data_IF_285859923099
#
_entry.id   IF_285859923099
#
_cell.length_a   1.000
_cell.length_b   1.000
_cell.length_c   1.000
_cell.angle_alpha   90.00
_cell.angle_beta   90.00
_cell.angle_gamma   90.00
#
_symmetry.space_group_name_H-M   'P 1'
#
loop_
_entity.id
_entity.type
_entity.pdbx_description
1 polymer ?
#
# COMPACT_ATOMS: atom_id res chain seq x y z
N UNK A 1 -4.45 -9.06 -7.24
CA UNK A 1 -3.96 -9.50 -5.78
C UNK A 1 -3.79 -8.56 -4.72
N UNK A 2 -4.51 -8.72 -3.63
CA UNK A 2 -4.28 -7.65 -2.65
C UNK A 2 -2.91 -8.74 -1.63
N UNK A 3 -1.97 -7.51 -1.14
CA UNK A 3 -1.08 -8.22 0.38
C UNK A 3 -0.42 -9.19 -0.07
N UNK A 4 0.20 -9.13 -1.24
CA UNK A 4 0.81 -9.89 -1.71
C UNK A 4 2.13 -11.29 -0.50
N UNK A 5 2.20 -10.16 0.33
CA UNK A 5 3.39 -10.64 1.59
C UNK A 5 3.04 -11.76 2.08
N UNK A 6 1.58 -12.03 2.41
CA UNK A 6 1.16 -13.42 3.11
C UNK A 6 1.42 -14.67 2.47
N UNK A 7 1.17 -14.52 1.44
CA UNK A 7 1.82 -15.81 0.84
C UNK A 7 2.96 -16.50 0.90
N UNK A 8 3.74 -15.88 1.35
CA UNK A 8 5.31 -15.96 0.87
C UNK A 8 6.00 -17.07 1.83
N UNK A 9 5.18 -17.22 2.83
CA UNK A 9 5.66 -18.45 3.60
C UNK A 9 5.04 -19.62 3.71
N UNK A 10 4.18 -19.79 2.31
CA UNK A 10 3.11 -20.59 2.00
C UNK A 10 3.92 -21.13 0.64
N UNK A 11 4.72 -22.17 0.47
CA UNK A 11 5.15 -22.64 -0.63
C UNK A 11 4.46 -23.09 -1.88
N UNK A 12 3.26 -23.89 -1.55
CA UNK A 12 2.28 -24.55 -2.33
C UNK A 12 1.48 -23.52 -2.75
N UNK A 13 1.06 -22.34 -2.10
CA UNK A 13 0.58 -21.24 -2.55
C UNK A 13 1.24 -20.48 -3.67
N UNK A 14 2.72 -20.52 -3.71
CA UNK A 14 3.55 -19.88 -4.41
C UNK A 14 3.90 -20.47 -5.55
N UNK A 15 3.89 -22.01 -6.00
CA UNK A 15 3.86 -22.81 -6.71
C UNK A 15 2.40 -22.30 -7.87
N UNK A 16 0.92 -22.51 -7.07
CA UNK A 16 0.05 -22.07 -7.56
C UNK A 16 -0.48 -20.73 -8.16
N UNK A 17 -0.15 -19.72 -7.18
CA UNK A 17 0.62 -18.23 -7.41
C UNK A 17 1.13 -18.50 -9.17
N UNK A 18 2.61 -19.21 -9.08
CA UNK A 18 3.38 -19.40 -10.47
C UNK A 18 2.81 -19.65 -11.76
N UNK A 19 2.04 -20.61 -11.54
CA UNK A 19 1.11 -21.46 -12.64
C UNK A 19 0.31 -20.23 -13.39
N UNK A 20 -0.69 -19.47 -12.23
CA UNK A 20 -1.97 -18.38 -12.58
C UNK A 20 -1.20 -17.70 -13.31
N UNK A 21 -0.15 -17.14 -12.69
CA UNK A 21 0.69 -15.89 -13.37
C UNK A 21 1.21 -15.81 -14.71
N UNK A 22 1.90 -16.87 -14.77
CA UNK A 22 2.60 -17.64 -16.30
C UNK A 22 0.84 -17.68 -17.60
N UNK A 23 -0.08 -18.67 -16.72
CA UNK A 23 -1.34 -18.44 -17.69
C UNK A 23 -1.57 -17.01 -18.17
N UNK A 24 -1.79 -16.51 -16.92
CA UNK A 24 -2.42 -14.94 -17.21
C UNK A 24 -1.46 -13.94 -17.84
N UNK A 25 -0.58 -14.00 -17.45
CA UNK A 25 1.05 -13.21 -18.48
C UNK A 25 0.97 -13.33 -20.21
N UNK A 26 0.94 -15.25 -20.25
CA UNK A 26 0.80 -15.42 -21.81
C UNK A 26 -0.10 -15.35 -22.32
N UNK A 27 -1.29 -14.77 -21.61
CA UNK A 27 -2.98 -14.67 -22.79
C UNK A 27 -2.94 -13.28 -22.51
N UNK A 28 -2.19 -12.42 -22.05
CA UNK A 28 -2.33 -11.06 -22.28
C UNK A 28 -3.45 -10.01 -21.40
N UNK A 29 -3.38 -11.10 -20.03
CA UNK A 29 -4.88 -10.50 -19.15
C UNK A 29 -3.91 -9.60 -17.80
N UNK A 30 -4.37 -8.69 -17.60
CA UNK A 30 -3.66 -7.79 -16.77
C UNK A 30 -3.55 -7.99 -15.64
N UNK A 31 -2.20 -8.21 -14.65
CA UNK A 31 -2.36 -8.66 -12.89
C UNK A 31 -2.18 -7.38 -12.69
N UNK A 32 -2.79 -7.32 -11.70
CA UNK A 32 -2.47 -6.40 -10.18
C UNK A 32 -2.07 -6.52 -9.32
N UNK A 33 -1.07 -6.33 -8.23
CA UNK A 33 -0.89 -6.79 -7.10
C UNK A 33 -0.53 -5.81 -6.42
N UNK A 34 -0.52 -5.58 -5.28
CA UNK A 34 0.19 -5.12 -4.30
C UNK A 34 0.72 -5.68 -2.73
N UNK A 35 1.31 -4.78 -1.90
CA UNK A 35 2.26 -5.20 -1.12
C UNK A 35 2.55 -3.80 -0.38
N UNK A 36 2.44 -4.12 0.93
CA UNK A 36 3.28 -3.27 1.88
C UNK A 36 4.48 -2.96 2.05
N UNK A 37 5.32 -4.21 1.44
CA UNK A 37 6.73 -3.85 0.96
C UNK A 37 7.39 -4.38 -0.57
N UNK A 38 8.32 -3.47 -1.36
CA UNK A 38 9.08 -3.88 -1.99
C UNK A 38 9.08 -5.35 -2.25
N UNK A 39 8.70 -5.94 -3.86
CA UNK A 39 9.14 -7.34 -4.06
C UNK A 39 10.53 -7.99 -3.54
N UNK A 40 11.19 -7.19 -3.31
CA UNK A 40 12.72 -7.62 -3.05
C UNK A 40 12.87 -7.73 -1.54
N UNK A 41 12.24 -6.91 -0.98
CA UNK A 41 12.27 -7.13 0.80
C UNK A 41 11.02 -8.08 1.30
N UNK A 42 10.24 -8.73 0.67
CA UNK A 42 9.51 -9.51 0.86
C UNK A 42 10.63 -10.94 1.05
N UNK A 43 10.62 -10.98 2.41
CA UNK A 43 11.15 -12.48 2.94
C UNK A 43 10.83 -13.89 2.62
N UNK A 44 11.02 -14.92 2.39
CA UNK A 44 10.56 -16.68 2.03
C UNK A 44 9.99 -16.46 0.34
N UNK A 45 9.56 -15.48 -0.09
CA UNK A 45 9.19 -15.68 -1.68
C UNK A 45 10.33 -15.62 -2.52
N UNK A 46 9.44 -16.97 -3.32
CA UNK A 46 10.49 -17.01 -4.31
C UNK A 46 11.49 -16.24 -4.67
N UNK A 47 12.81 -16.70 -5.20
CA UNK A 47 13.29 -15.92 -6.32
C UNK A 47 12.88 -15.74 -8.21
N UNK A 48 11.93 -16.55 -8.08
CA UNK A 48 11.20 -16.70 -9.54
C UNK A 48 10.29 -15.71 -9.41
N UNK A 49 9.46 -15.38 -8.44
CA UNK A 49 8.31 -14.59 -8.16
C UNK A 49 9.05 -13.49 -8.33
N UNK A 50 10.22 -13.31 -7.36
CA UNK A 50 10.73 -11.06 -7.34
C UNK A 50 10.89 -11.39 -8.60
N UNK A 51 11.51 -11.76 -9.25
CA UNK A 51 12.18 -11.67 -11.10
C UNK A 51 10.69 -11.27 -11.88
N UNK A 52 9.48 -12.26 -11.78
CA UNK A 52 8.31 -11.67 -12.80
C UNK A 52 7.49 -10.60 -12.17
N UNK A 53 7.65 -9.77 -10.78
CA UNK A 53 6.76 -9.19 -9.61
C UNK A 53 7.68 -7.78 -10.64
N UNK A 54 8.79 -7.57 -11.24
CA UNK A 54 9.94 -6.99 -11.82
C UNK A 54 9.73 -6.65 -13.39
N UNK A 55 8.86 -7.60 -14.00
CA UNK A 55 8.16 -7.42 -15.06
C UNK A 55 7.36 -6.52 -15.91
N UNK A 56 7.14 -6.24 -14.89
CA UNK A 56 5.83 -4.72 -15.26
C UNK A 56 6.53 -3.55 -14.09
N UNK A 57 5.33 -2.31 -14.41
CA UNK A 57 5.19 -1.55 -13.39
C UNK A 57 5.10 -1.39 -12.14
N UNK A 58 6.65 -1.20 -11.11
CA UNK A 58 6.41 -1.22 -10.11
C UNK A 58 6.51 -0.02 -9.27
N UNK A 59 5.38 0.35 -8.67
CA UNK A 59 5.20 2.02 -8.02
C UNK A 59 5.57 2.24 -6.51
N UNK A 60 5.93 2.45 -5.88
CA UNK A 60 5.71 3.06 -4.62
C UNK A 60 4.39 3.76 -4.30
N UNK A 61 3.44 3.91 -3.00
CA UNK A 61 2.38 4.54 -2.61
C UNK A 61 3.32 5.44 -1.72
N UNK A 62 3.51 6.55 -1.68
CA UNK A 62 4.17 7.29 -0.58
C UNK A 62 3.19 7.55 0.11
N UNK A 63 3.19 8.26 1.14
CA UNK A 63 1.92 8.90 2.11
C UNK A 63 1.85 10.41 1.82
N UNK A 64 0.15 10.98 1.53
CA UNK A 64 0.21 11.93 0.97
C UNK A 64 0.54 12.94 1.49
N UNK A 65 0.76 14.37 1.15
CA UNK A 65 1.15 15.74 1.94
C UNK A 65 0.00 16.30 2.43
N UNK A 66 -0.03 17.27 3.17
CA UNK A 66 -0.97 17.90 3.71
C UNK A 66 -2.38 18.13 2.88
N UNK A 67 -1.61 18.80 1.99
CA UNK A 67 -3.34 19.23 1.11
C UNK A 67 -3.74 18.06 0.55
N UNK A 68 -3.33 17.14 0.14
CA UNK A 68 -3.81 15.99 -0.36
C UNK A 68 -4.79 14.89 0.93
N UNK A 69 -4.28 15.39 1.91
CA UNK A 69 -4.65 14.04 3.12
C UNK A 69 -5.99 15.41 3.43
N UNK A 70 -6.32 16.47 3.73
CA UNK A 70 -7.17 17.76 3.62
C UNK A 70 -8.43 16.94 2.65
N UNK A 71 -8.02 17.10 1.18
CA UNK A 71 -9.10 16.98 -0.33
C UNK A 71 -9.36 15.37 0.55
N UNK A 72 -8.80 14.72 0.57
CA UNK A 72 -8.97 12.78 0.84
C UNK A 72 -10.19 13.13 2.44
N UNK A 73 -9.97 13.87 3.45
CA UNK A 73 -10.57 13.76 5.04
C UNK A 73 -11.95 14.61 3.95
N UNK A 74 -11.47 15.69 3.47
CA UNK A 74 -13.62 16.50 2.94
C UNK A 74 -13.78 15.55 2.25
N UNK A 75 -13.51 14.84 1.18
CA UNK A 75 -14.33 13.58 0.28
C UNK A 75 -14.89 12.75 0.75
N UNK A 76 -14.16 11.92 2.19
CA UNK A 76 -14.61 11.13 2.82
C UNK A 76 -15.80 11.76 4.13
N UNK A 77 -15.40 13.03 4.64
CA UNK A 77 -16.90 13.54 5.10
C UNK A 77 -18.21 13.85 4.16
N UNK A 78 -17.96 14.13 2.92
CA UNK A 78 -18.99 14.49 1.57
C UNK A 78 -19.96 12.94 1.67
N UNK A 79 -18.91 11.75 1.23
CA UNK A 79 -19.03 10.51 1.32
C UNK A 79 -20.13 10.07 2.35
N UNK A 80 -19.52 10.78 3.76
CA UNK A 80 -20.38 10.32 4.76
C UNK A 80 -21.85 11.11 5.12
N UNK A 81 -21.91 12.04 4.23
CA UNK A 81 -23.05 12.90 4.87
C UNK A 81 -22.99 13.95 5.78
N UNK A 82 -21.61 14.17 5.93
CA UNK A 82 -21.07 15.01 7.13
C UNK A 82 -20.71 16.60 6.59
N UNK A 83 -21.18 17.48 7.68
CA UNK A 83 -20.49 18.98 7.22
C UNK A 83 -19.17 18.95 8.16
N UNK A 84 -18.27 18.92 7.62
CA UNK A 84 -16.76 18.98 8.12
C UNK A 84 -15.83 19.77 7.47
N UNK A 85 -15.92 21.56 7.83
CA UNK A 85 -15.50 22.71 7.59
C UNK A 85 -13.79 22.41 7.60
N UNK A 86 -13.60 23.23 6.26
CA UNK A 86 -12.25 22.56 5.37
C UNK A 86 -11.18 23.14 7.34
N UNK A 87 -11.45 24.20 7.47
CA UNK A 87 -10.68 24.95 8.57
C UNK A 87 -10.48 23.83 9.75
N UNK A 88 -11.19 22.92 10.34
CA UNK A 88 -11.21 22.16 11.31
C UNK A 88 -10.63 20.79 10.37
N UNK A 89 -11.17 20.16 9.34
CA UNK A 89 -9.95 19.04 8.64
C UNK A 89 -8.75 19.99 8.66
N UNK A 90 -8.37 20.72 8.34
CA UNK A 90 -6.58 21.09 8.37
C UNK A 90 -5.99 21.25 9.52
N UNK A 91 -6.88 22.19 10.31
CA UNK A 91 -6.37 21.71 12.06
C UNK A 91 -6.30 20.54 12.53
N UNK A 92 -7.09 19.77 12.48
CA UNK A 92 -7.24 18.51 13.31
C UNK A 92 -5.83 17.45 12.35
N UNK A 93 -5.81 17.72 11.09
CA UNK A 93 -4.89 16.62 10.15
C UNK A 93 -2.79 17.58 10.98
N UNK A 94 -3.23 18.87 11.26
CA UNK A 94 -1.98 19.84 11.57
C UNK A 94 -1.42 19.23 12.81
N UNK A 95 -2.38 19.06 14.04
CA UNK A 95 -2.19 18.57 15.29
C UNK A 95 -1.88 17.08 15.51
N UNK A 96 -2.54 16.50 14.66
CA UNK A 96 -2.35 15.07 14.38
C UNK A 96 -1.10 15.16 14.06
N UNK A 97 -0.48 15.30 13.14
CA UNK A 97 0.66 15.36 12.32
C UNK A 97 1.89 15.86 13.50
N UNK A 98 1.71 16.65 14.28
CA UNK A 98 2.52 17.53 15.83
C UNK A 98 2.68 16.36 16.72
N UNK A 99 2.11 15.80 17.12
CA UNK A 99 1.55 14.47 17.89
C UNK A 99 2.04 13.58 17.87
N UNK A 100 2.08 13.27 16.66
CA UNK A 100 2.63 12.01 16.10
C UNK A 100 4.26 12.10 15.61
N UNK A 101 4.87 13.51 15.80
CA UNK A 101 5.76 13.70 15.17
C UNK A 101 6.63 13.56 17.08
N UNK A 102 6.11 14.24 17.70
CA UNK A 102 6.16 14.41 19.47
C UNK A 102 6.09 12.85 19.72
N UNK A 103 5.18 11.79 19.72
CA UNK A 103 5.78 10.39 20.26
C UNK A 103 6.84 9.97 19.41
N UNK A 104 6.74 10.00 17.99
CA UNK A 104 7.78 9.43 17.47
C UNK A 104 9.43 9.98 18.39
N UNK A 105 9.52 11.00 18.32
CA UNK A 105 11.23 11.68 19.17
C UNK A 105 11.13 10.95 20.65
N UNK A 106 9.63 10.45 21.18
CA UNK A 106 9.51 10.04 22.85
C UNK A 106 9.71 8.83 23.06
N UNK A 107 9.60 8.25 21.46
CA UNK A 107 9.51 6.51 21.76
C UNK A 107 11.04 6.32 20.78
N UNK A 108 12.18 6.89 20.72
CA UNK A 108 13.37 6.55 20.17
C UNK A 108 14.04 6.99 21.22
N UNK A 109 13.94 7.29 22.45
CA UNK A 109 14.86 6.89 23.80
C UNK A 109 14.36 5.54 24.32
#
# INVERSE_FOLDING_TARGET
MDDIQFFAEKEKTQEEFFHIFNNLFETGRQIILTSDRYPKEIERIEERLKSRFGWGLTTAIEPPDLETRVAILLKKAEEHQMHLPEEVAFLSLNVYARMYANWKALSIE
#
